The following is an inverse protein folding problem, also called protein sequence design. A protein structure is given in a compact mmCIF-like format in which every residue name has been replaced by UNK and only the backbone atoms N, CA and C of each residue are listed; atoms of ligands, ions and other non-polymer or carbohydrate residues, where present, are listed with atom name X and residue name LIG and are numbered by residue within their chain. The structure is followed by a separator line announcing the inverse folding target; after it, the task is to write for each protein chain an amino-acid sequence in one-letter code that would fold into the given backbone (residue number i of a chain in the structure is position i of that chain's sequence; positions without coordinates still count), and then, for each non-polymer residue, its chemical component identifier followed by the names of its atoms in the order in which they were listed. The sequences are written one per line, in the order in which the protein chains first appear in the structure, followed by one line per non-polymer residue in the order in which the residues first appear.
data_IF_508171485518
#
_entry.id   IF_508171485518
#
_cell.length_a   1.000
_cell.length_b   1.000
_cell.length_c   1.000
_cell.angle_alpha   90.00
_cell.angle_beta   90.00
_cell.angle_gamma   90.00
#
_symmetry.space_group_name_H-M   'P 1'
#
loop_
_entity.id
_entity.type
_entity.pdbx_description
1 polymer ?
#
# COMPACT_ATOMS: atom_id res chain seq x y z
N UNK A 1 8.34 -14.06 -2.09
CA UNK A 1 8.17 -12.94 -2.09
C UNK A 1 9.46 -12.53 -3.52
N UNK A 2 9.35 -12.31 -4.30
CA UNK A 2 10.40 -11.72 -5.63
C UNK A 2 11.63 -11.21 -4.83
N UNK A 3 11.49 -10.69 -3.91
CA UNK A 3 12.36 -9.33 -3.15
C UNK A 3 13.81 -10.16 -2.94
N UNK A 4 13.46 -11.44 -2.28
CA UNK A 4 14.06 -12.23 -1.49
C UNK A 4 15.02 -13.14 -2.64
N UNK A 5 14.03 -13.80 -3.34
CA UNK A 5 14.67 -14.46 -4.97
C UNK A 5 15.85 -13.47 -5.77
N UNK A 6 15.70 -12.68 -5.35
CA UNK A 6 16.65 -10.90 -6.35
C UNK A 6 17.90 -10.72 -5.38
N UNK A 7 17.52 -10.80 -3.94
CA UNK A 7 18.45 -10.70 -3.14
C UNK A 7 19.53 -12.00 -3.49
N UNK A 8 18.82 -13.39 -3.20
CA UNK A 8 19.94 -14.35 -3.49
C UNK A 8 20.62 -14.81 -4.77
N UNK A 9 20.48 -13.77 -5.59
CA UNK A 9 20.75 -14.40 -6.82
C UNK A 9 22.12 -13.60 -6.98
N UNK A 10 23.06 -14.57 -7.80
CA UNK A 10 24.58 -14.20 -7.97
C UNK A 10 24.95 -12.80 -8.15
N UNK A 11 25.70 -11.75 -7.03
CA UNK A 11 26.34 -10.53 -7.03
C UNK A 11 24.88 -9.28 -7.20
N UNK A 12 23.75 -9.53 -6.49
CA UNK A 12 22.40 -9.09 -6.19
C UNK A 12 22.48 -8.74 -4.38
N UNK A 13 23.20 -9.13 -3.19
CA UNK A 13 23.11 -9.27 -2.28
C UNK A 13 23.58 -8.28 -1.80
N UNK A 14 22.93 -7.03 -1.77
CA UNK A 14 22.78 -5.72 -0.92
C UNK A 14 23.06 -5.43 0.30
N UNK A 15 22.77 -6.29 1.06
CA UNK A 15 22.82 -6.78 2.43
C UNK A 15 24.18 -7.86 2.87
N UNK A 16 24.97 -7.99 1.72
CA UNK A 16 26.14 -9.28 1.92
C UNK A 16 27.11 -8.94 3.36
N UNK A 17 27.26 -7.54 3.60
CA UNK A 17 28.36 -7.08 4.67
C UNK A 17 27.24 -6.94 5.94
N UNK A 18 26.30 -7.55 6.49
CA UNK A 18 25.81 -7.15 7.43
C UNK A 18 26.06 -8.55 8.50
N UNK A 19 25.95 -7.84 9.73
CA UNK A 19 25.87 -9.00 10.77
C UNK A 19 24.81 -10.06 10.20
N UNK A 20 24.77 -11.60 10.65
CA UNK A 20 23.75 -12.37 10.70
C UNK A 20 22.28 -12.07 11.59
N UNK A 21 22.84 -11.02 12.55
CA UNK A 21 22.00 -10.34 12.99
C UNK A 21 20.48 -9.37 12.29
N UNK A 22 21.71 -8.30 11.82
CA UNK A 22 20.86 -7.32 11.27
C UNK A 22 20.81 -7.95 9.76
N UNK A 23 21.29 -8.57 9.10
CA UNK A 23 20.29 -9.12 7.93
C UNK A 23 19.20 -9.91 7.98
N UNK A 24 18.96 -11.17 9.34
CA UNK A 24 17.57 -11.36 9.53
C UNK A 24 16.88 -10.22 9.80
N UNK A 25 16.98 -9.07 10.59
CA UNK A 25 16.62 -8.29 11.37
C UNK A 25 15.80 -7.30 9.46
N UNK A 26 16.87 -7.04 8.96
CA UNK A 26 16.20 -6.08 7.42
C UNK A 26 15.21 -7.14 6.46
N UNK A 27 15.31 -8.23 6.74
CA UNK A 27 14.76 -9.41 5.67
C UNK A 27 13.49 -9.34 6.50
N UNK A 28 13.40 -9.27 7.58
CA UNK A 28 11.78 -9.04 8.50
C UNK A 28 11.11 -7.63 8.60
N UNK A 29 11.84 -7.11 8.15
CA UNK A 29 11.69 -5.23 7.99
C UNK A 29 10.90 -5.19 6.48
N UNK A 30 11.56 -5.82 5.47
CA UNK A 30 11.29 -6.04 4.38
C UNK A 30 9.68 -6.82 4.17
N UNK A 31 9.78 -7.94 5.28
CA UNK A 31 8.25 -9.11 4.57
C UNK A 31 7.13 -7.57 5.47
N UNK A 32 7.57 -7.15 6.78
CA UNK A 32 6.77 -6.63 7.59
C UNK A 32 6.18 -5.09 6.51
N UNK A 33 7.22 -4.38 5.65
CA UNK A 33 6.79 -3.68 5.19
C UNK A 33 5.82 -3.59 3.90
N UNK A 34 6.36 -4.86 3.50
CA UNK A 34 5.50 -4.85 1.70
C UNK A 34 4.26 -5.62 2.46
N UNK A 35 4.24 -5.94 3.62
CA UNK A 35 2.81 -6.71 3.99
C UNK A 35 1.94 -6.01 3.77
N UNK A 36 2.50 -4.51 4.64
CA UNK A 36 1.59 -3.09 5.11
C UNK A 36 1.13 -2.27 3.66
N UNK A 37 1.28 -2.61 2.44
CA UNK A 37 0.81 -2.31 1.64
C UNK A 37 -0.63 -2.62 0.94
N UNK A 38 -0.57 -3.97 1.69
CA UNK A 38 -2.21 -4.12 1.68
C UNK A 38 -2.99 -3.13 2.44
N UNK A 39 -4.08 -2.46 1.88
CA UNK A 39 -5.03 -2.09 2.30
C UNK A 39 -5.83 -2.70 3.01
N UNK A 40 -6.19 -3.59 3.16
CA UNK A 40 -6.62 -4.59 4.16
C UNK A 40 -5.45 -4.61 5.41
N UNK A 41 -4.67 -4.47 4.99
CA UNK A 41 -3.67 -4.58 6.38
C UNK A 41 -3.52 -3.33 7.08
N UNK A 42 -3.67 -1.82 6.34
CA UNK A 42 -3.73 -0.88 6.59
C UNK A 42 -4.91 -0.68 7.66
N UNK A 43 -5.98 -1.01 6.91
CA UNK A 43 -7.89 -0.43 7.50
C UNK A 43 -7.64 -1.47 9.08
N UNK A 44 -6.75 -2.75 9.14
CA UNK A 44 -6.83 -3.10 10.72
C UNK A 44 -6.00 -2.65 11.80
N UNK A 45 -5.24 -2.05 10.96
CA UNK A 45 -3.88 -1.42 12.19
C UNK A 45 -4.66 -0.09 12.24
N UNK A 46 -5.49 0.55 11.49
CA UNK A 46 -5.79 2.12 11.37
C UNK A 46 -6.22 2.66 12.58
N UNK A 47 -6.70 1.90 13.63
CA UNK A 47 -6.83 2.19 15.26
C UNK A 47 -5.70 2.15 16.17
N UNK A 48 -4.89 1.62 15.67
CA UNK A 48 -3.89 1.40 16.28
C UNK A 48 -2.62 3.18 16.24
N UNK A 49 -2.76 3.54 14.70
CA UNK A 49 -2.12 4.51 13.89
C UNK A 49 -2.75 5.55 14.93
N UNK A 50 -4.38 5.63 14.88
CA UNK A 50 -4.55 6.91 15.47
C UNK A 50 -4.27 6.47 16.94
N UNK A 51 -4.40 5.81 17.81
CA UNK A 51 -4.10 5.75 18.74
C UNK A 51 -2.20 5.94 19.72
N UNK A 52 -1.63 6.30 18.64
CA UNK A 52 -0.20 6.40 18.64
C UNK A 52 0.16 7.53 17.94
N UNK A 53 -1.07 8.81 17.35
CA UNK A 53 -0.81 9.79 16.70
C UNK A 53 -1.32 11.16 18.14
N UNK A 54 -2.33 9.88 18.71
CA UNK A 54 -3.31 10.59 19.97
C UNK A 54 -1.95 10.77 20.53
N UNK A 55 -1.63 9.15 21.61
CA UNK A 55 -0.38 9.32 22.45
C UNK A 55 0.83 10.30 22.60
N UNK A 56 0.88 10.14 21.47
CA UNK A 56 2.41 10.62 20.33
C UNK A 56 3.30 9.52 20.44
N UNK A 57 4.23 9.57 19.34
CA UNK A 57 5.23 9.15 18.61
C UNK A 57 6.53 8.97 19.82
N UNK A 58 6.68 7.40 20.23
CA UNK A 58 7.99 7.21 21.78
C UNK A 58 8.97 6.19 19.91
N UNK A 59 9.91 7.02 20.23
CA UNK A 59 11.24 6.51 19.45
C UNK A 59 11.34 5.14 20.23
N UNK A 60 11.30 5.26 21.40
CA UNK A 60 11.61 3.83 22.18
C UNK A 60 11.06 2.64 22.32
N UNK A 61 9.57 3.06 22.10
CA UNK A 61 8.31 2.04 21.75
C UNK A 61 9.22 1.27 20.50
N UNK A 62 8.84 -0.03 20.53
CA UNK A 62 9.50 -0.79 19.03
C UNK A 62 7.80 -0.51 18.59
N UNK A 63 6.55 -1.00 18.92
CA UNK A 63 5.16 -0.95 18.17
C UNK A 63 5.19 0.13 17.15
N UNK A 64 5.72 1.34 17.72
CA UNK A 64 5.23 2.56 17.37
C UNK A 64 6.50 2.87 16.65
N UNK A 65 7.63 2.25 16.60
CA UNK A 65 8.67 2.49 14.80
C UNK A 65 7.77 1.38 14.09
N UNK A 66 7.10 0.12 14.31
CA UNK A 66 6.61 -0.93 13.92
C UNK A 66 5.61 -0.15 12.96
N UNK A 67 4.20 0.59 13.54
CA UNK A 67 3.18 1.30 12.92
C UNK A 67 3.53 2.25 12.19
N UNK A 68 5.15 3.09 12.68
CA UNK A 68 5.32 4.47 11.74
C UNK A 68 6.01 4.12 10.54
N UNK A 69 6.83 2.53 10.33
CA UNK A 69 7.19 2.27 8.75
C UNK A 69 5.67 2.32 8.35
N UNK A 70 4.38 0.77 8.63
CA UNK A 70 3.50 1.14 8.20
C UNK A 70 2.73 2.18 7.26
N UNK A 71 2.57 3.09 7.96
CA UNK A 71 2.17 4.50 7.95
C UNK A 71 2.90 5.16 6.43
N UNK A 72 4.41 5.16 7.00
CA UNK A 72 4.91 5.90 6.09
C UNK A 72 5.21 5.05 4.48
N UNK A 73 5.21 3.67 4.58
CA UNK A 73 4.76 3.26 3.58
C UNK A 73 3.71 3.10 2.56
N UNK A 74 2.57 3.12 3.37
CA UNK A 74 1.12 3.48 2.86
C UNK A 74 1.10 4.61 2.17
N UNK A 75 1.82 5.74 2.84
CA UNK A 75 1.93 7.15 2.42
C UNK A 75 2.84 7.26 1.26
N UNK A 76 3.81 6.72 0.62
CA UNK A 76 4.52 6.25 -0.06
C UNK A 76 3.67 5.93 -1.56
N UNK A 77 2.77 4.92 -0.95
CA UNK A 77 2.06 3.92 -1.70
C UNK A 77 0.91 4.59 -2.82
N UNK A 78 0.41 5.76 -1.80
CA UNK A 78 -0.69 6.46 -2.10
C UNK A 78 0.11 8.30 -2.63
N UNK A 79 1.32 8.25 -2.26
CA UNK A 79 1.65 9.84 -2.62
C UNK A 79 1.57 10.30 -3.65
N UNK A 80 1.05 9.65 -4.96
CA UNK A 80 0.22 10.35 -6.69
C UNK A 80 -1.13 11.24 -5.18
N UNK A 81 -1.60 11.06 -4.60
CA UNK A 81 -2.85 11.82 -4.23
C UNK A 81 -2.31 12.88 -3.50
N UNK A 82 -0.80 13.37 -3.82
CA UNK A 82 -0.18 14.38 -2.62
C UNK A 82 -0.57 15.35 -3.90
N UNK A 83 0.12 15.15 -5.30
CA UNK A 83 0.22 15.85 -6.46
C UNK A 83 -0.48 16.58 -6.72
N UNK A 84 -0.78 17.58 -7.55
CA UNK A 84 -1.23 18.03 -8.06
C UNK A 84 -2.51 17.58 -9.27
N UNK A 85 -3.81 18.28 -9.58
CA UNK A 85 -4.56 17.58 -10.38
C UNK A 85 -4.15 16.48 -11.54
N UNK A 86 -3.60 17.39 -12.32
CA UNK A 86 -3.19 16.59 -13.72
C UNK A 86 -2.54 15.39 -13.18
N UNK A 87 -1.83 15.13 -12.34
CA UNK A 87 -1.38 14.05 -11.55
C UNK A 87 -2.27 13.05 -11.54
N UNK A 88 -3.04 13.60 -10.90
CA UNK A 88 -4.22 12.37 -9.92
C UNK A 88 -5.13 11.84 -10.85
N UNK A 89 -5.54 13.07 -11.71
CA UNK A 89 -6.45 12.36 -12.76
C UNK A 89 -5.77 11.45 -13.75
N UNK A 90 -4.54 11.43 -14.07
CA UNK A 90 -3.77 10.67 -15.01
C UNK A 90 -3.48 9.42 -14.35
N UNK A 91 -3.15 9.41 -12.98
CA UNK A 91 -3.41 8.08 -12.13
C UNK A 91 -4.76 7.48 -12.08
N UNK A 92 -5.75 8.26 -11.76
CA UNK A 92 -6.90 7.83 -12.12
C UNK A 92 -7.38 6.64 -13.15
N UNK A 93 -6.89 7.67 -14.41
CA UNK A 93 -6.93 6.72 -15.45
C UNK A 93 -6.46 5.65 -15.56
N UNK A 94 -5.00 5.24 -15.29
CA UNK A 94 -4.42 4.17 -15.43
C UNK A 94 -4.78 3.14 -14.55
N UNK A 95 -5.55 3.76 -13.38
CA UNK A 95 -6.06 2.58 -12.17
C UNK A 95 -6.95 1.87 -12.76
N UNK A 96 -8.24 2.80 -13.40
CA UNK A 96 -9.13 1.87 -13.74
C UNK A 96 -9.41 1.25 -15.50
N UNK A 97 -8.08 1.63 -15.95
CA UNK A 97 -7.49 0.94 -17.07
C UNK A 97 -7.52 -0.48 -16.73
N UNK A 98 -6.26 -0.71 -15.30
CA UNK A 98 -6.15 -1.81 -14.86
C UNK A 98 -7.17 -2.84 -14.56
N UNK A 99 -7.89 -1.92 -13.43
CA UNK A 99 -9.24 -2.48 -12.97
C UNK A 99 -10.20 -2.96 -13.72
N UNK A 100 -10.67 -2.01 -15.02
CA UNK A 100 -11.83 -2.80 -15.96
C UNK A 100 -10.67 -3.87 -16.80
N UNK A 101 -9.76 -4.38 -16.92
CA UNK A 101 -9.12 -4.95 -17.56
C UNK A 101 -9.18 -6.70 -17.17
N UNK A 102 -9.44 -6.32 -15.17
CA UNK A 102 -9.20 -7.43 -14.57
C UNK A 102 -10.76 -7.41 -14.49
N UNK A 103 -11.56 -6.60 -14.37
CA UNK A 103 -13.33 -7.07 -14.20
C UNK A 103 -13.37 -7.63 -15.30
N UNK A 104 -12.86 -7.42 -17.00
CA UNK A 104 -13.27 -7.66 -18.09
C UNK A 104 -12.81 -9.44 -18.33
N UNK A 105 -11.84 -10.12 -17.61
CA UNK A 105 -11.42 -11.05 -17.30
C UNK A 105 -12.08 -11.96 -16.42
N UNK A 106 -12.66 -11.36 -15.23
CA UNK A 106 -13.44 -11.80 -13.83
C UNK A 106 -14.62 -12.42 -14.71
N UNK A 107 -15.58 -11.40 -16.24
CA UNK A 107 -16.73 -11.73 -16.63
C UNK A 107 -16.36 -12.45 -17.65
N UNK A 108 -15.11 -12.83 -18.42
CA UNK A 108 -15.20 -13.86 -19.48
C UNK A 108 -14.48 -15.42 -18.54
N UNK A 109 -14.45 -15.46 -17.24
CA UNK A 109 -14.46 -16.83 -16.59
C UNK A 109 -15.89 -16.72 -15.72
N UNK A 110 -16.85 -16.26 -16.04
CA UNK A 110 -17.94 -16.52 -15.53
C UNK A 110 -18.23 -15.49 -14.27
N UNK A 111 -17.35 -15.04 -13.57
CA UNK A 111 -17.66 -14.21 -12.25
C UNK A 111 -18.14 -13.05 -12.66
N UNK A 112 -18.60 -12.75 -11.33
CA UNK A 112 -19.13 -11.01 -11.25
C UNK A 112 -18.28 -10.52 -10.63
N UNK A 113 -17.53 -9.08 -11.46
CA UNK A 113 -16.38 -8.37 -11.39
C UNK A 113 -17.22 -7.37 -9.82
N UNK A 114 -15.94 -6.93 -9.36
CA UNK A 114 -16.62 -6.17 -8.13
C UNK A 114 -17.13 -4.75 -8.94
N UNK A 115 -17.70 -3.96 -8.77
CA UNK A 115 -18.18 -2.58 -9.38
C UNK A 115 -17.30 -1.77 -9.41
N UNK A 116 -16.44 -1.34 -9.11
CA UNK A 116 -15.03 -0.46 -9.55
C UNK A 116 -14.64 -1.17 -10.56
N UNK A 117 -14.44 -2.86 -10.82
CA UNK A 117 -14.10 -3.33 -11.81
C UNK A 117 -14.54 -3.67 -13.12
N UNK A 118 -16.00 -3.10 -13.00
CA UNK A 118 -17.05 -3.29 -13.96
C UNK A 118 -17.20 -1.89 -14.72
N UNK A 119 -16.46 -1.81 -16.31
CA UNK A 119 -16.41 -0.59 -16.69
C UNK A 119 -17.78 -0.23 -17.59
N UNK A 120 -18.78 -0.81 -17.01
CA UNK A 120 -20.62 -0.64 -17.59
C UNK A 120 -21.33 -0.59 -16.41
N UNK A 121 -20.71 -0.14 -15.07
CA UNK A 121 -20.90 0.50 -13.93
C UNK A 121 -20.28 1.34 -13.08
N UNK A 122 -19.04 1.28 -13.04
CA UNK A 122 -17.88 2.45 -12.32
C UNK A 122 -18.46 3.49 -12.85
N UNK A 123 -18.82 4.17 -11.87
CA UNK A 123 -19.47 5.98 -11.86
C UNK A 123 -18.01 6.57 -11.02
N UNK A 124 -16.72 6.90 -11.97
CA UNK A 124 -15.40 6.80 -11.47
C UNK A 124 -15.34 8.02 -10.60
N UNK A 125 -15.98 9.40 -10.88
CA UNK A 125 -15.95 10.35 -10.39
C UNK A 125 -16.19 10.12 -8.35
N UNK A 126 -17.57 9.61 -8.07
CA UNK A 126 -18.14 9.14 -6.79
C UNK A 126 -17.11 8.04 -6.48
N UNK A 127 -16.57 7.23 -6.78
CA UNK A 127 -15.78 6.01 -6.87
C UNK A 127 -14.17 6.85 -6.71
N UNK A 128 -13.80 7.69 -6.91
CA UNK A 128 -12.42 8.60 -6.30
C UNK A 128 -13.21 9.28 -5.16
N UNK A 129 -13.92 10.24 -4.70
CA UNK A 129 -14.24 11.07 -3.86
C UNK A 129 -14.13 9.76 -2.50
N UNK A 130 -15.05 8.48 -2.49
CA UNK A 130 -15.58 7.58 -1.64
C UNK A 130 -13.47 7.12 -1.38
N UNK A 131 -12.79 6.85 -2.32
CA UNK A 131 -11.59 6.32 -2.15
C UNK A 131 -10.46 7.94 -1.06
N UNK A 132 -10.59 8.97 -1.63
CA UNK A 132 -10.02 10.14 -0.78
C UNK A 132 -10.76 10.47 0.37
N UNK A 133 -11.76 10.36 0.32
CA UNK A 133 -12.35 10.66 1.82
C UNK A 133 -12.27 9.18 3.41
N UNK A 134 -12.12 8.14 2.69
CA UNK A 134 -12.37 7.07 3.13
C UNK A 134 -10.95 6.22 3.32
N UNK A 135 -9.80 6.44 2.28
CA UNK A 135 -8.38 5.95 2.23
C UNK A 135 -7.95 7.02 2.51
N UNK A 136 -7.14 7.68 1.75
CA UNK A 136 -6.25 8.74 1.64
C UNK A 136 -6.50 10.03 2.42
N UNK A 137 -7.33 10.73 2.42
CA UNK A 137 -7.54 11.55 3.40
C UNK A 137 -6.73 10.84 5.00
N UNK A 138 -7.41 10.42 5.22
CA UNK A 138 -7.43 9.67 6.70
C UNK A 138 -5.57 9.34 6.93
N UNK A 139 -5.18 8.82 5.95
CA UNK A 139 -3.71 8.72 6.01
C UNK A 139 -2.89 9.75 5.84
N UNK A 140 -3.40 11.10 5.46
CA UNK A 140 -2.46 12.08 5.62
C UNK A 140 -3.23 13.28 6.65
N UNK A 141 -3.80 13.03 7.19
CA UNK A 141 -4.37 13.52 8.36
C UNK A 141 -3.43 14.00 9.50
#
# INVERSE_FOLDING_TARGET
MRSIAILNSQGCNIFDHFSRKDYQRMLDLMRDIILATDLAHHLRIFKDLQKMAEVGYDPKNKQHRSLLLCLLMTSCDLSDQTKGWKTTRKIAELIYKEFFSQGDLEKAMGNRPLEMMDREKAYIPELQISFMEHIAMPIYK
#
